data_IF_473748956950
#
_entry.id   IF_473748956950
#
_cell.length_a   1.000
_cell.length_b   1.000
_cell.length_c   1.000
_cell.angle_alpha   90.00
_cell.angle_beta   90.00
_cell.angle_gamma   90.00
#
_symmetry.space_group_name_H-M   'P 1'
#
loop_
_entity.id
_entity.type
_entity.pdbx_description
1 polymer ?
#
# COMPACT_ATOMS: atom_id res chain seq x y z
N UNK A 1 5.63 29.89 -2.54
CA UNK A 1 6.30 28.42 -2.34
C UNK A 1 6.62 28.22 -0.41
N UNK A 2 5.63 27.34 -0.52
CA UNK A 2 5.67 26.11 0.56
C UNK A 2 6.59 25.91 1.03
N UNK A 3 7.78 26.05 1.93
CA UNK A 3 8.57 25.06 2.13
C UNK A 3 7.91 23.64 2.28
N UNK A 4 8.18 22.55 1.31
CA UNK A 4 8.53 21.60 1.40
C UNK A 4 9.98 20.98 2.73
N UNK A 5 9.61 20.79 4.01
CA UNK A 5 10.76 20.33 4.54
C UNK A 5 11.85 19.42 3.79
N UNK A 6 13.01 19.65 4.07
CA UNK A 6 13.80 18.64 3.59
C UNK A 6 13.75 17.12 3.93
N UNK A 7 14.03 15.82 3.02
CA UNK A 7 14.02 14.97 3.31
C UNK A 7 14.09 14.31 4.58
N UNK A 8 14.02 13.50 5.22
CA UNK A 8 14.28 12.91 6.68
C UNK A 8 15.89 12.58 5.89
N UNK A 9 17.08 12.49 6.86
CA UNK A 9 18.08 11.30 6.10
C UNK A 9 17.97 10.16 6.24
N UNK A 10 18.36 9.15 5.23
CA UNK A 10 18.36 7.97 5.24
C UNK A 10 18.94 7.01 6.32
N UNK A 11 19.67 7.94 7.40
CA UNK A 11 19.86 7.29 8.68
C UNK A 11 18.81 7.58 9.38
N UNK A 12 18.33 8.36 9.52
CA UNK A 12 17.08 8.20 10.34
C UNK A 12 15.39 7.47 10.10
N UNK A 13 15.69 6.98 8.72
CA UNK A 13 14.54 6.54 8.59
C UNK A 13 14.48 5.24 9.52
N UNK A 14 13.05 4.42 9.63
CA UNK A 14 13.04 3.61 10.63
C UNK A 14 12.15 2.07 9.23
N UNK A 15 11.92 0.70 9.86
CA UNK A 15 11.30 0.04 8.84
C UNK A 15 10.30 -0.04 8.27
N UNK A 16 9.29 0.95 8.91
CA UNK A 16 7.91 1.39 8.42
C UNK A 16 8.14 2.80 7.45
N UNK A 17 9.10 2.64 6.86
CA UNK A 17 9.52 3.80 6.14
C UNK A 17 9.90 2.76 4.69
N UNK A 18 8.90 2.96 3.74
CA UNK A 18 8.94 2.14 2.64
C UNK A 18 10.40 2.14 1.61
N UNK A 19 10.61 3.02 1.84
CA UNK A 19 11.89 2.49 0.93
C UNK A 19 13.27 1.79 1.63
N UNK A 20 13.33 2.35 3.10
CA UNK A 20 14.11 1.60 3.68
C UNK A 20 13.96 -0.03 4.08
N UNK A 21 12.22 -0.25 3.78
CA UNK A 21 12.10 -1.63 4.18
C UNK A 21 12.23 -2.09 2.34
N UNK A 22 11.88 -1.80 1.61
CA UNK A 22 12.06 -2.02 0.29
C UNK A 22 13.67 -2.70 0.32
N UNK A 23 14.45 -2.10 0.24
CA UNK A 23 16.18 -2.31 0.15
C UNK A 23 16.41 -2.95 1.48
N UNK A 24 16.10 -3.44 2.51
CA UNK A 24 16.69 -4.41 3.62
C UNK A 24 15.64 -5.44 3.08
N UNK A 25 14.52 -5.53 2.69
CA UNK A 25 14.39 -6.91 2.08
C UNK A 25 14.82 -7.39 0.74
N UNK A 26 15.66 -6.64 0.08
CA UNK A 26 16.15 -7.42 -1.03
C UNK A 26 17.34 -8.16 -0.37
N UNK A 27 17.67 -7.40 0.66
CA UNK A 27 18.79 -9.51 1.37
C UNK A 27 17.93 -10.73 2.20
N UNK A 28 17.82 -11.06 1.06
CA UNK A 28 17.19 -12.87 1.78
C UNK A 28 17.72 -12.70 3.09
N UNK A 29 18.34 -12.72 3.61
CA UNK A 29 18.66 -12.95 4.84
C UNK A 29 17.96 -12.25 5.87
N UNK A 30 17.85 -10.87 5.91
CA UNK A 30 17.14 -9.73 6.25
C UNK A 30 15.29 -10.39 6.39
N UNK A 31 15.18 -10.34 4.71
CA UNK A 31 14.01 -11.13 4.37
C UNK A 31 13.29 -12.38 5.30
N UNK A 32 14.49 -13.36 5.51
CA UNK A 32 14.56 -14.63 6.20
C UNK A 32 13.92 -14.38 7.47
N UNK A 33 15.22 -13.67 8.25
CA UNK A 33 14.68 -13.12 9.74
C UNK A 33 13.19 -12.36 9.93
N UNK A 34 13.04 -11.70 9.30
CA UNK A 34 11.24 -11.01 9.47
C UNK A 34 10.18 -12.31 9.13
N UNK A 35 10.08 -13.14 7.94
CA UNK A 35 9.22 -14.12 7.89
C UNK A 35 9.19 -15.27 8.58
N UNK A 36 10.73 -15.36 8.98
CA UNK A 36 10.77 -16.76 10.37
C UNK A 36 10.54 -16.05 11.56
N UNK A 37 10.37 -15.21 12.06
CA UNK A 37 9.33 -14.22 13.15
C UNK A 37 8.30 -14.14 13.05
N UNK A 38 7.58 -13.15 11.90
CA UNK A 38 6.00 -13.21 11.71
C UNK A 38 5.35 -14.86 11.67
N UNK A 39 6.18 -15.65 10.70
CA UNK A 39 5.64 -17.30 11.13
C UNK A 39 5.72 -17.80 12.05
N UNK A 40 6.31 -17.70 12.89
CA UNK A 40 7.08 -18.60 14.53
C UNK A 40 7.70 -19.71 13.40
N UNK A 41 7.92 -19.86 12.67
CA UNK A 41 8.57 -21.34 12.17
C UNK A 41 9.94 -20.85 11.40
N UNK A 42 10.67 -22.13 11.04
CA UNK A 42 12.12 -21.80 9.87
C UNK A 42 11.49 -21.93 9.03
N UNK A 43 11.99 -21.18 8.03
CA UNK A 43 12.01 -20.94 6.62
C UNK A 43 13.01 -20.84 5.42
N UNK A 44 13.01 -21.66 4.57
CA UNK A 44 14.14 -22.22 3.62
C UNK A 44 13.35 -21.31 1.90
N UNK A 45 14.17 -20.68 1.01
CA UNK A 45 13.77 -20.15 -0.09
C UNK A 45 14.55 -20.98 -1.25
N UNK A 46 13.66 -21.05 -2.27
CA UNK A 46 14.24 -21.62 -3.53
C UNK A 46 14.66 -20.52 -4.58
N UNK A 47 15.81 -20.27 -3.97
CA UNK A 47 16.22 -18.94 -4.72
C UNK A 47 16.22 -17.64 -4.07
N UNK A 48 17.17 -16.44 -4.45
CA UNK A 48 17.27 -15.71 -3.90
C UNK A 48 15.88 -14.62 -3.99
N UNK A 49 15.64 -13.87 -3.12
CA UNK A 49 14.03 -13.24 -3.14
C UNK A 49 13.91 -12.21 -4.35
N UNK A 50 12.79 -11.81 -5.43
CA UNK A 50 13.12 -11.57 -6.47
C UNK A 50 12.47 -10.06 -5.96
N UNK A 51 13.30 -9.37 -5.89
CA UNK A 51 13.40 -7.93 -5.50
C UNK A 51 12.92 -7.13 -6.91
N UNK A 52 12.55 -5.32 -6.13
CA UNK A 52 11.99 -4.67 -7.80
C UNK A 52 12.70 -4.60 -9.11
N UNK A 53 12.88 -5.37 -9.52
CA UNK A 53 13.67 -5.21 -10.78
C UNK A 53 13.38 -4.78 -12.09
N UNK A 54 13.59 -4.35 -13.32
CA UNK A 54 12.97 -4.37 -14.69
C UNK A 54 12.23 -5.27 -15.11
N UNK A 55 12.59 -6.62 -15.01
CA UNK A 55 11.86 -7.35 -14.98
C UNK A 55 10.23 -7.61 -14.59
N UNK A 56 10.06 -6.88 -13.34
CA UNK A 56 9.01 -6.77 -12.85
C UNK A 56 8.26 -5.69 -13.35
N UNK A 57 8.80 -4.42 -13.79
CA UNK A 57 8.50 -3.41 -14.35
C UNK A 57 7.31 -3.67 -15.45
N UNK A 58 8.16 -4.69 -16.28
CA UNK A 58 7.33 -5.26 -17.47
C UNK A 58 6.30 -6.18 -17.10
N UNK A 59 6.48 -7.10 -16.24
CA UNK A 59 5.07 -8.17 -15.83
C UNK A 59 3.89 -7.32 -14.96
N UNK A 60 3.91 -5.86 -14.54
CA UNK A 60 2.83 -5.53 -13.90
C UNK A 60 2.95 -4.19 -14.01
N UNK A 61 2.99 -4.01 -14.78
CA UNK A 61 3.45 -2.42 -15.22
C UNK A 61 3.22 -1.02 -14.10
N UNK A 62 3.26 0.14 -14.16
CA UNK A 62 3.38 1.34 -13.16
C UNK A 62 2.51 1.18 -12.20
N UNK A 63 1.37 0.34 -12.26
CA UNK A 63 0.41 0.48 -10.92
C UNK A 63 0.42 -0.69 -9.49
N UNK A 64 1.30 -1.56 -9.87
CA UNK A 64 1.64 -2.53 -8.75
C UNK A 64 2.94 -2.61 -8.03
N UNK A 65 3.29 -1.81 -7.19
CA UNK A 65 4.73 -1.60 -6.84
C UNK A 65 4.82 -2.73 -5.31
N UNK A 66 4.67 -3.87 -5.87
CA UNK A 66 4.37 -5.00 -4.56
C UNK A 66 6.23 -4.80 -4.32
N UNK A 67 6.69 -4.83 -3.17
CA UNK A 67 7.76 -4.88 -2.93
C UNK A 67 9.43 -6.00 -2.78
N UNK A 68 8.99 -7.28 -2.64
CA UNK A 68 9.45 -8.28 -2.47
C UNK A 68 8.42 -9.24 -2.74
N UNK A 69 9.22 -10.45 -3.70
CA UNK A 69 8.04 -11.86 -3.08
C UNK A 69 9.35 -12.95 -2.76
N UNK A 70 9.55 -13.80 -1.84
CA UNK A 70 10.48 -14.91 -1.72
C UNK A 70 9.30 -16.19 -2.27
N UNK A 71 9.79 -17.15 -2.65
CA UNK A 71 9.47 -18.82 -2.75
C UNK A 71 9.85 -19.42 -2.32
N UNK A 72 9.19 -19.84 -0.73
CA UNK A 72 9.60 -20.86 0.71
C UNK A 72 9.62 -22.87 -0.57
N UNK A 73 10.57 -23.64 0.49
CA UNK A 73 10.79 -25.02 -0.35
C UNK A 73 9.55 -25.60 -0.07
N UNK A 74 8.26 -25.18 0.58
CA UNK A 74 7.33 -25.49 0.93
C UNK A 74 6.23 -25.02 -0.22
N UNK A 75 6.64 -24.67 -1.28
CA UNK A 75 6.29 -23.86 -2.85
C UNK A 75 5.12 -22.72 -2.30
N UNK A 76 5.21 -22.15 -1.23
CA UNK A 76 4.48 -21.09 -1.03
C UNK A 76 5.05 -19.53 -1.30
N UNK A 77 4.32 -18.77 -1.40
CA UNK A 77 4.96 -17.24 -2.42
C UNK A 77 4.45 -16.30 -1.22
N UNK A 78 5.85 -15.77 -0.54
CA UNK A 78 5.92 -14.77 0.59
C UNK A 78 5.57 -13.80 -0.02
N UNK A 79 4.85 -12.29 0.80
CA UNK A 79 4.93 -11.16 0.34
C UNK A 79 4.55 -10.07 1.30
N UNK A 80 5.76 -9.41 1.42
CA UNK A 80 5.63 -7.90 2.83
C UNK A 80 5.42 -6.72 2.43
N UNK A 81 4.67 -6.31 2.84
CA UNK A 81 4.93 -4.82 2.99
C UNK A 81 4.77 -4.18 3.84
N UNK A 82 4.95 -2.59 4.49
CA UNK A 82 4.87 -1.83 5.11
C UNK A 82 4.01 -0.71 4.78
N UNK A 83 2.92 -0.35 5.39
CA UNK A 83 2.32 0.85 5.73
C UNK A 83 2.06 1.39 6.79
N UNK A 84 2.47 2.52 6.85
CA UNK A 84 2.55 3.94 7.97
C UNK A 84 1.18 4.19 8.49
N UNK A 85 0.05 4.57 7.32
CA UNK A 85 -1.22 5.44 7.62
C UNK A 85 -2.28 4.61 7.16
N UNK A 86 -3.66 4.88 7.65
CA UNK A 86 -4.61 4.37 6.61
C UNK A 86 -4.85 5.40 5.78
N UNK A 87 -5.09 4.74 4.24
CA UNK A 87 -6.12 4.86 3.30
C UNK A 87 -7.22 4.25 3.20
N UNK A 88 -7.63 3.34 4.40
CA UNK A 88 -9.12 2.94 4.52
C UNK A 88 -8.81 2.24 2.99
N UNK A 89 -8.53 1.26 1.97
CA UNK A 89 -8.09 0.75 1.26
C UNK A 89 -7.76 -0.33 1.00
N UNK A 90 -6.92 -0.58 2.34
CA UNK A 90 -5.65 -1.87 2.31
C UNK A 90 -6.37 -3.52 1.64
N UNK A 91 -7.67 -3.75 2.24
CA UNK A 91 -8.56 -4.67 2.12
C UNK A 91 -8.44 -5.19 0.44
N UNK A 92 -8.91 -3.69 -0.26
CA UNK A 92 -9.56 -4.46 -1.61
C UNK A 92 -7.89 -4.04 -2.27
N UNK A 93 -6.69 -3.49 -1.78
CA UNK A 93 -5.54 -3.22 -2.54
C UNK A 93 -4.99 -4.50 -2.30
N UNK A 94 -4.90 -5.60 -1.35
CA UNK A 94 -4.48 -6.39 -0.91
C UNK A 94 -5.46 -7.78 -2.28
N UNK A 95 -6.85 -7.29 -2.02
CA UNK A 95 -7.19 -8.24 -2.93
C UNK A 95 -6.62 -8.53 -4.35
N UNK A 96 -6.14 -6.88 -4.91
CA UNK A 96 -5.95 -6.62 -6.10
C UNK A 96 -4.56 -6.77 -6.30
N UNK A 97 -3.56 -6.85 -5.33
CA UNK A 97 -2.01 -7.59 -5.58
C UNK A 97 -1.93 -9.35 -5.16
N UNK A 98 -3.00 -9.78 -4.63
CA UNK A 98 -3.39 -10.71 -4.60
C UNK A 98 -3.38 -11.57 -5.88
N UNK A 99 -4.69 -10.85 -6.65
CA UNK A 99 -4.73 -11.55 -7.96
C UNK A 99 -3.48 -11.40 -9.46
N UNK A 100 -3.32 -10.37 -8.97
CA UNK A 100 -1.80 -9.77 -9.78
C UNK A 100 -0.92 -10.84 -9.84
N UNK A 101 -0.39 -11.19 -8.36
CA UNK A 101 0.41 -12.37 -8.30
C UNK A 101 0.44 -13.92 -8.46
N UNK A 102 -1.11 -14.20 -8.18
CA UNK A 102 -1.30 -15.36 -8.76
C UNK A 102 -1.49 -15.12 -10.51
N UNK A 103 -1.84 -14.78 -11.08
CA UNK A 103 -1.84 -14.28 -12.58
C UNK A 103 -0.51 -14.65 -13.14
N UNK A 104 0.44 -14.78 -11.96
CA UNK A 104 2.08 -14.68 -12.83
C UNK A 104 2.26 -15.89 -12.30
N UNK A 105 1.55 -16.79 -11.07
CA UNK A 105 2.46 -17.72 -10.79
C UNK A 105 1.89 -18.98 -11.65
N UNK A 106 0.92 -18.96 -12.32
CA UNK A 106 0.38 -20.33 -13.04
C UNK A 106 1.13 -20.29 -14.29
N UNK A 107 1.96 -21.21 -14.98
CA UNK A 107 2.26 -20.75 -16.02
C UNK A 107 1.91 -20.97 -17.37
N UNK A 108 2.13 -20.49 -18.30
CA UNK A 108 1.05 -20.12 -19.42
C UNK A 108 0.86 -21.66 -20.33
N UNK A 109 -0.64 -21.51 -20.40
CA UNK A 109 -1.09 -23.05 -20.49
C UNK A 109 -1.45 -24.06 -19.71
N UNK A 110 -1.44 -23.22 -18.56
CA UNK A 110 -1.54 -24.63 -17.63
C UNK A 110 -2.82 -24.50 -16.92
N UNK A 111 -4.02 -25.65 -17.41
CA UNK A 111 -5.63 -25.66 -17.23
C UNK A 111 -5.69 -26.67 -15.59
N UNK A 112 -4.53 -26.98 -15.13
CA UNK A 112 -4.60 -27.38 -13.37
C UNK A 112 -3.99 -26.52 -12.34
N UNK A 113 -5.55 -25.77 -11.90
CA UNK A 113 -5.04 -25.26 -10.98
C UNK A 113 -4.57 -25.77 -9.81
N UNK A 114 -4.36 -27.07 -8.88
CA UNK A 114 -3.80 -27.38 -8.32
C UNK A 114 -2.29 -27.51 -8.29
N UNK A 115 -1.86 -26.74 -9.46
CA UNK A 115 -0.22 -26.01 -9.17
C UNK A 115 -0.14 -24.79 -8.95
N UNK A 116 -1.43 -24.15 -8.58
CA UNK A 116 -0.93 -22.72 -8.15
C UNK A 116 -0.16 -22.61 -6.97
N UNK A 117 0.49 -22.20 -6.51
CA UNK A 117 1.35 -22.12 -5.35
C UNK A 117 0.74 -21.36 -4.51
N UNK A 118 0.73 -21.58 -2.90
CA UNK A 118 -0.19 -20.78 -2.15
C UNK A 118 0.56 -19.65 -1.67
N UNK A 119 -0.62 -18.39 -1.89
CA UNK A 119 0.01 -17.24 -1.30
C UNK A 119 -0.16 -16.59 0.01
N UNK A 120 1.34 -16.03 0.82
CA UNK A 120 0.93 -15.34 1.97
C UNK A 120 1.09 -14.15 1.93
N UNK A 121 0.29 -13.33 2.02
CA UNK A 121 0.24 -11.76 2.02
C UNK A 121 0.63 -11.43 3.51
N UNK A 122 1.36 -10.59 3.41
CA UNK A 122 2.12 -9.45 4.98
C UNK A 122 1.97 -8.06 5.05
N UNK A 123 1.43 -7.68 5.74
CA UNK A 123 0.89 -6.35 5.77
C UNK A 123 1.72 -5.78 7.19
N UNK A 124 2.62 -5.16 7.50
CA UNK A 124 3.17 -4.29 8.64
C UNK A 124 2.91 -2.96 8.87
N UNK A 125 1.55 -2.60 9.19
CA UNK A 125 0.80 -1.54 9.36
C UNK A 125 1.14 -1.12 10.74
N UNK A 126 1.23 0.78 10.80
CA UNK A 126 1.51 1.97 11.80
C UNK A 126 -0.01 2.07 12.50
N UNK A 127 -0.86 1.08 12.51
CA UNK A 127 -2.31 1.49 12.73
C UNK A 127 -2.56 0.15 12.74
N UNK A 128 -4.18 0.12 13.63
CA UNK A 128 -5.01 -1.23 14.13
C UNK A 128 -6.11 -1.55 12.82
N UNK A 129 -5.63 -2.72 11.91
CA UNK A 129 -6.69 -2.65 10.80
C UNK A 129 -7.82 -3.66 11.37
N UNK A 130 -7.97 -4.59 12.21
CA UNK A 130 -8.77 -5.00 12.77
C UNK A 130 -9.78 -4.57 13.86
N UNK A 131 -9.59 -3.22 14.33
CA UNK A 131 -10.11 -2.39 15.55
C UNK A 131 -10.31 -3.32 16.94
N UNK A 132 -9.31 -4.16 17.15
CA UNK A 132 -9.53 -5.20 18.27
C UNK A 132 -8.29 -4.85 18.96
N UNK A 133 -7.14 -4.11 18.58
CA UNK A 133 -6.50 -4.17 19.64
C UNK A 133 -5.07 -5.24 19.38
N UNK A 134 -5.09 -6.19 18.46
CA UNK A 134 -4.98 -7.44 18.78
C UNK A 134 -3.08 -6.90 17.14
N UNK A 135 -2.26 -7.46 17.91
CA UNK A 135 -1.01 -7.62 17.18
C UNK A 135 -0.83 -8.40 15.73
N UNK A 136 -1.67 -9.05 15.73
CA UNK A 136 -2.04 -10.05 14.60
C UNK A 136 -3.23 -10.37 14.34
N UNK A 137 -3.62 -10.15 12.98
CA UNK A 137 -5.04 -10.56 12.48
C UNK A 137 -4.81 -11.14 10.94
N UNK A 138 -5.42 -12.28 11.10
CA UNK A 138 -5.40 -13.34 10.27
C UNK A 138 -6.72 -13.21 9.00
N UNK A 139 -6.60 -13.21 7.61
CA UNK A 139 -7.93 -12.89 6.80
C UNK A 139 -7.47 -14.58 5.40
N UNK A 140 -8.80 -15.26 6.15
CA UNK A 140 -8.85 -16.41 5.16
C UNK A 140 -10.13 -16.41 4.72
N UNK A 141 -11.14 -16.85 3.90
CA UNK A 141 -11.98 -17.20 2.91
C UNK A 141 -12.95 -18.46 3.76
N UNK A 142 -14.11 -18.48 4.18
CA UNK A 142 -14.49 -19.05 4.47
C UNK A 142 -16.02 -19.34 3.90
N UNK A 143 -16.75 -20.58 4.07
CA UNK A 143 -18.21 -20.59 4.06
C UNK A 143 -19.03 -19.75 4.75
N UNK A 144 -20.16 -18.36 4.43
CA UNK A 144 -21.11 -18.52 5.34
C UNK A 144 -21.94 -19.30 6.19
N UNK A 145 -21.89 -18.75 7.16
CA UNK A 145 -22.18 -19.89 8.37
C UNK A 145 -21.94 -21.12 8.76
N UNK A 146 -20.57 -21.12 8.41
CA UNK A 146 -20.17 -22.27 8.89
C UNK A 146 -18.21 -21.85 9.49
N UNK A 147 -18.09 -21.04 10.67
CA UNK A 147 -17.22 -20.28 10.90
C UNK A 147 -15.52 -21.30 11.07
N UNK A 148 -16.40 -22.59 11.16
CA UNK A 148 -15.11 -24.10 11.55
C UNK A 148 -14.67 -24.44 10.18
N UNK A 149 -15.24 -23.62 9.10
CA UNK A 149 -15.08 -24.29 7.82
C UNK A 149 -14.20 -23.63 7.02
N UNK A 150 -13.10 -23.88 7.14
CA UNK A 150 -12.03 -23.03 5.58
C UNK A 150 -12.36 -23.28 4.49
N UNK A 151 -12.33 -22.75 3.32
CA UNK A 151 -12.04 -23.04 2.10
C UNK A 151 -10.49 -22.62 1.96
N UNK A 152 -10.02 -24.05 1.81
CA UNK A 152 -8.23 -23.93 1.48
C UNK A 152 -8.21 -23.80 0.07
N UNK A 153 -7.72 -22.54 -0.53
CA UNK A 153 -8.03 -22.10 -1.51
C UNK A 153 -6.28 -21.51 -1.46
N UNK A 154 -5.38 -21.86 -0.59
CA UNK A 154 -3.89 -21.40 -0.16
C UNK A 154 -3.60 -19.98 -0.21
N UNK A 155 -4.80 -19.08 -0.12
CA UNK A 155 -4.47 -17.75 0.21
C UNK A 155 -4.77 -17.37 1.46
N UNK A 156 -3.50 -16.99 1.89
CA UNK A 156 -3.67 -16.24 3.49
C UNK A 156 -3.08 -14.65 3.60
N UNK A 157 -4.00 -13.82 4.41
CA UNK A 157 -3.29 -12.99 4.45
C UNK A 157 -3.41 -12.33 5.66
N UNK A 158 -1.95 -11.60 6.62
CA UNK A 158 -1.96 -11.49 7.60
C UNK A 158 -1.23 -9.73 7.80
N UNK A 159 -2.47 -9.34 8.91
CA UNK A 159 -1.75 -8.11 9.11
C UNK A 159 -1.22 -7.62 10.46
N UNK A 160 -0.05 -7.13 10.58
CA UNK A 160 0.43 -6.74 11.71
C UNK A 160 0.09 -5.40 12.24
N UNK A 161 -0.02 -5.26 13.43
CA UNK A 161 -0.55 -3.90 13.86
C UNK A 161 0.92 -3.50 14.59
N UNK A 162 1.62 -2.37 14.19
CA UNK A 162 2.89 -2.07 15.54
C UNK A 162 2.74 -1.62 16.87
N UNK A 163 1.20 -1.16 17.03
CA UNK A 163 0.70 -0.64 17.81
C UNK A 163 -0.44 -1.03 18.44
N UNK A 164 -0.29 -2.79 18.45
CA UNK A 164 -0.99 -3.61 19.34
C UNK A 164 -0.85 -3.53 20.89
N UNK A 165 -2.02 -4.26 21.18
CA UNK A 165 -1.70 -4.19 22.99
C UNK A 165 -2.02 -5.77 23.26
N UNK A 166 -3.04 -6.08 22.24
CA UNK A 166 -3.46 -7.55 22.65
C UNK A 166 -2.23 -8.89 22.84
N UNK A 167 -1.74 -9.24 23.45
CA UNK A 167 -0.19 -10.19 22.84
C UNK A 167 -0.92 -11.67 23.33
N UNK A 168 -2.10 -12.01 22.57
CA UNK A 168 -2.93 -13.85 22.78
C UNK A 168 -2.31 -13.88 21.08
N UNK A 169 -1.90 -14.91 21.64
CA UNK A 169 -1.34 -15.57 19.92
C UNK A 169 -0.45 -15.61 19.37
N UNK A 170 0.61 -14.59 20.09
CA UNK A 170 1.43 -14.04 19.38
C UNK A 170 2.99 -13.57 20.29
N UNK A 171 4.43 -14.35 19.34
CA UNK A 171 5.64 -14.43 20.74
C UNK A 171 5.76 -13.18 20.55
N UNK A 172 6.42 -12.97 22.02
CA UNK A 172 7.29 -11.69 22.33
C UNK A 172 8.34 -11.13 21.72
N UNK A 173 8.66 -11.89 20.92
CA UNK A 173 10.01 -12.01 19.61
C UNK A 173 9.21 -11.04 18.02
N UNK A 174 8.39 -11.77 18.09
CA UNK A 174 7.06 -10.90 17.34
C UNK A 174 6.91 -9.35 17.67
N UNK A 175 6.23 -9.02 18.85
CA UNK A 175 6.19 -7.70 19.33
C UNK A 175 7.19 -7.14 19.58
N UNK A 176 8.50 -7.79 19.71
CA UNK A 176 10.23 -6.71 19.87
C UNK A 176 10.47 -6.28 18.61
N UNK A 177 10.12 -6.84 17.95
CA UNK A 177 10.16 -7.20 16.09
C UNK A 177 9.13 -5.49 15.59
N UNK A 178 8.16 -5.63 15.99
CA UNK A 178 7.36 -4.63 15.52
C UNK A 178 7.58 -3.64 16.27
N UNK A 179 7.83 -3.34 17.19
CA UNK A 179 8.41 -2.31 18.12
C UNK A 179 9.64 -1.95 16.99
N UNK A 180 10.56 -2.87 17.10
CA UNK A 180 11.56 -2.27 16.29
C UNK A 180 11.58 -1.71 14.93
N UNK A 181 10.90 -1.87 14.50
CA UNK A 181 9.99 -1.28 12.77
C UNK A 181 9.54 0.09 13.18
N UNK A 182 9.27 0.57 14.71
CA UNK A 182 8.84 1.74 14.86
C UNK A 182 10.24 2.86 15.10
N UNK A 183 11.14 2.20 15.82
CA UNK A 183 12.22 2.17 15.73
C UNK A 183 13.35 2.02 15.77
N UNK A 184 13.95 1.83 14.84
CA UNK A 184 15.00 0.99 14.36
C UNK A 184 16.22 2.07 14.24
N UNK A 185 16.62 1.47 15.67
CA UNK A 185 17.98 2.07 16.52
C UNK A 185 18.54 0.82 17.03
N UNK A 186 19.65 0.82 16.94
CA UNK A 186 21.11 0.32 18.33
C UNK A 186 20.21 -0.52 19.10
N UNK A 187 20.12 1.17 19.89
CA UNK A 187 19.39 0.89 21.33
C UNK A 187 18.77 -0.05 21.39
N UNK A 188 17.31 -0.08 20.65
CA UNK A 188 16.04 -0.71 20.65
C UNK A 188 16.54 -2.01 19.79
N UNK A 189 17.31 -2.69 19.15
CA UNK A 189 17.58 -3.79 18.86
C UNK A 189 18.02 -4.53 19.89
N UNK A 190 19.49 -3.98 20.55
CA UNK A 190 20.21 -4.42 21.67
C UNK A 190 19.22 -4.54 22.93
N UNK A 191 18.11 -3.88 23.34
CA UNK A 191 17.72 -3.71 24.28
C UNK A 191 16.03 -5.23 23.99
N UNK A 192 15.79 -5.49 22.94
CA UNK A 192 15.10 -6.47 22.97
C UNK A 192 15.44 -7.61 23.22
N UNK A 193 16.75 -8.14 23.32
CA UNK A 193 17.46 -9.43 23.54
C UNK A 193 17.12 -10.24 22.99
N UNK A 194 16.54 -10.48 21.40
CA UNK A 194 16.69 -11.36 20.52
C UNK A 194 17.69 -11.66 19.41
N UNK A 195 18.45 -12.34 19.60
CA UNK A 195 19.58 -12.33 18.22
C UNK A 195 19.28 -11.83 17.00
N UNK A 196 17.82 -12.63 16.36
CA UNK A 196 17.92 -12.20 15.05
C UNK A 196 17.08 -10.89 14.51
N UNK A 197 16.42 -10.28 15.48
CA UNK A 197 16.59 -8.88 15.89
C UNK A 197 17.69 -7.98 15.54
N UNK A 198 19.08 -8.31 16.50
CA UNK A 198 20.18 -8.20 16.51
C UNK A 198 20.85 -8.14 15.26
N UNK A 199 20.88 -8.79 14.84
CA UNK A 199 21.22 -9.35 12.95
C UNK A 199 20.62 -8.62 12.18
N UNK A 200 19.33 -8.24 12.21
CA UNK A 200 18.64 -7.61 11.34
C UNK A 200 19.28 -6.09 11.59
N UNK A 201 18.96 -5.47 12.36
CA UNK A 201 20.06 -4.56 12.58
C UNK A 201 21.42 -3.85 12.14
N UNK A 202 21.56 -4.70 12.38
CA UNK A 202 23.02 -5.38 11.61
C UNK A 202 23.25 -4.76 10.10
N UNK A 203 22.21 -5.66 9.82
CA UNK A 203 22.03 -5.75 8.23
C UNK A 203 21.40 -3.98 8.03
N UNK A 204 20.08 -3.63 8.18
CA UNK A 204 19.86 -2.72 8.26
C UNK A 204 20.66 -1.34 8.69
N UNK A 205 21.47 -0.91 9.67
CA UNK A 205 23.00 -0.21 9.76
C UNK A 205 23.74 -0.09 8.74
N UNK A 206 23.85 -1.25 7.81
CA UNK A 206 24.98 -1.69 6.47
C UNK A 206 24.36 -0.79 5.30
N UNK A 207 22.93 -0.91 5.05
CA UNK A 207 22.28 -0.38 4.42
C UNK A 207 22.01 1.15 4.32
N UNK A 208 22.16 1.57 5.82
CA UNK A 208 21.77 2.76 6.12
C UNK A 208 23.34 3.05 5.71
N UNK A 209 24.27 2.52 5.72
CA UNK A 209 25.60 3.21 5.69
C UNK A 209 26.09 3.10 4.25
N UNK A 210 25.73 2.81 3.53
CA UNK A 210 25.85 2.89 2.03
C UNK A 210 25.27 3.60 1.13
N UNK A 211 26.48 4.55 0.69
CA UNK A 211 26.63 5.83 -0.28
C UNK A 211 25.43 5.63 -1.29
N UNK A 212 25.16 4.09 -2.39
CA UNK A 212 24.63 3.80 -3.17
C UNK A 212 23.35 4.27 -3.04
N UNK A 213 22.86 3.51 -2.23
CA UNK A 213 21.47 3.02 -1.62
C UNK A 213 21.40 4.70 -0.86
N UNK A 214 22.08 5.70 -0.50
CA UNK A 214 22.23 6.88 -0.17
C UNK A 214 21.53 7.88 -1.41
N UNK A 215 22.27 7.87 -2.30
CA UNK A 215 22.23 8.39 -3.81
C UNK A 215 20.36 7.88 -4.31
N UNK A 216 20.12 6.36 -4.36
CA UNK A 216 19.07 5.76 -4.51
C UNK A 216 17.93 6.23 -4.19
N UNK A 217 18.18 6.54 -2.82
CA UNK A 217 17.22 7.21 -1.63
C UNK A 217 16.93 8.72 -2.42
N UNK A 218 17.83 9.86 -2.48
CA UNK A 218 17.40 10.89 -2.83
C UNK A 218 16.69 11.28 -4.50
N UNK A 219 17.30 9.91 -5.12
CA UNK A 219 16.95 10.33 -6.57
C UNK A 219 15.03 9.40 -6.31
N UNK A 220 14.61 9.07 -5.85
CA UNK A 220 13.26 8.32 -5.16
C UNK A 220 12.50 9.50 -4.36
N UNK A 221 13.01 9.97 -3.72
CA UNK A 221 12.31 11.62 -3.03
C UNK A 221 12.05 12.27 -4.20
N UNK A 222 13.13 12.93 -4.90
CA UNK A 222 12.89 13.64 -5.94
C UNK A 222 11.68 13.19 -6.87
N UNK A 223 11.97 12.13 -7.61
CA UNK A 223 10.93 11.77 -8.24
C UNK A 223 9.47 11.63 -7.45
N UNK A 224 9.58 11.21 -6.52
CA UNK A 224 8.24 11.20 -5.58
C UNK A 224 7.49 12.62 -5.44
N UNK A 225 8.56 13.32 -4.98
CA UNK A 225 8.11 14.91 -5.07
C UNK A 225 7.67 15.45 -6.56
N UNK A 226 8.22 15.38 -7.63
CA UNK A 226 7.85 15.35 -8.71
C UNK A 226 6.51 15.05 -9.33
N UNK A 227 6.08 13.62 -9.20
CA UNK A 227 4.25 13.03 -9.24
C UNK A 227 3.43 13.70 -8.11
N UNK A 228 4.23 14.35 -6.80
CA UNK A 228 2.91 14.70 -6.15
C UNK A 228 3.05 16.21 -7.06
N UNK A 229 4.08 17.04 -7.21
CA UNK A 229 3.66 18.34 -8.05
C UNK A 229 2.64 17.85 -9.24
N UNK A 230 3.03 16.87 -9.92
CA UNK A 230 2.12 16.52 -11.01
C UNK A 230 0.75 16.56 -11.14
N UNK A 231 0.78 15.66 -9.69
CA UNK A 231 -0.87 15.26 -9.33
C UNK A 231 -1.43 16.63 -8.67
N UNK A 232 -1.01 17.43 -8.50
CA UNK A 232 -1.51 18.63 -7.59
C UNK A 232 -2.01 19.53 -8.48
N UNK A 233 -0.97 19.90 -9.85
CA UNK A 233 -1.31 20.73 -10.71
C UNK A 233 -2.14 20.13 -11.87
N UNK A 234 -2.33 19.00 -11.92
CA UNK A 234 -3.64 18.40 -12.67
C UNK A 234 -4.92 18.40 -11.60
N UNK A 235 -4.77 18.57 -10.28
CA UNK A 235 -6.21 18.09 -9.50
C UNK A 235 -6.52 19.97 -9.62
N UNK A 236 -5.83 20.71 -9.52
CA UNK A 236 -6.16 22.50 -9.25
C UNK A 236 -6.28 22.81 -11.05
N UNK A 237 -6.27 22.28 -11.67
CA UNK A 237 -6.47 22.41 -13.61
C UNK A 237 -7.87 21.97 -13.57
N UNK A 238 -8.36 20.70 -12.96
CA UNK A 238 -9.47 19.66 -13.14
C UNK A 238 -10.46 20.73 -11.81
N UNK A 239 -10.02 21.41 -10.89
CA UNK A 239 -10.65 22.20 -10.11
C UNK A 239 -10.97 23.06 -10.52
N UNK A 240 -10.29 23.91 -11.39
CA UNK A 240 -10.68 25.17 -11.97
C UNK A 240 -11.37 25.28 -13.27
N UNK A 241 -11.52 23.63 -14.01
CA UNK A 241 -12.41 23.47 -15.34
C UNK A 241 -13.66 23.67 -14.83
N UNK A 242 -13.88 22.58 -13.58
CA UNK A 242 -15.08 22.25 -13.13
C UNK A 242 -16.05 23.48 -12.02
N UNK A 243 -15.14 24.22 -11.47
CA UNK A 243 -15.65 25.05 -11.01
C UNK A 243 -16.29 26.47 -11.81
N UNK A 244 -15.53 26.43 -12.89
CA UNK A 244 -15.89 27.42 -14.10
C UNK A 244 -16.83 27.04 -14.94
N UNK A 245 -17.29 25.61 -15.02
CA UNK A 245 -18.27 24.95 -15.94
C UNK A 245 -19.26 25.16 -15.00
N UNK A 246 -19.50 24.99 -13.85
CA UNK A 246 -20.40 24.92 -12.60
C UNK A 246 -20.79 26.42 -12.31
N UNK A 247 -20.03 27.16 -12.29
CA UNK A 247 -20.26 28.65 -12.59
C UNK A 247 -21.25 29.70 -13.24
N UNK A 248 -20.88 29.20 -14.86
CA UNK A 248 -21.24 29.25 -16.26
C UNK A 248 -23.05 28.78 -16.16
N UNK A 249 -22.71 27.48 -15.54
CA UNK A 249 -24.49 27.19 -15.51
C UNK A 249 -25.34 27.48 -14.12
N UNK A 250 -24.39 27.71 -13.11
CA UNK A 250 -25.29 28.77 -12.35
C UNK A 250 -26.13 30.24 -12.56
N UNK A 251 -25.17 30.91 -13.05
CA UNK A 251 -25.16 32.22 -14.09
C UNK A 251 -26.59 32.25 -15.13
N UNK A 252 -26.20 30.90 -15.56
CA UNK A 252 -27.50 30.79 -17.14
C UNK A 252 -29.06 30.52 -16.18
N UNK A 253 -28.92 29.84 -15.28
CA UNK A 253 -30.09 29.32 -14.46
C UNK A 253 -30.52 30.98 -13.36
N UNK A 254 -30.04 31.59 -12.69
CA UNK A 254 -29.93 32.87 -12.41
C UNK A 254 -30.61 33.72 -13.60
N UNK A 255 -30.31 34.22 -14.11
CA UNK A 255 -30.36 34.39 -15.50
C UNK A 255 -31.76 34.58 -16.16
N UNK A 256 -32.20 32.80 -16.02
CA UNK A 256 -33.30 32.61 -16.76
C UNK A 256 -34.36 32.79 -15.24
N UNK A 257 -33.99 32.46 -14.32
CA UNK A 257 -35.01 32.52 -13.05
C UNK A 257 -35.58 34.50 -13.19
N UNK A 258 -34.72 34.99 -13.32
CA UNK A 258 -34.62 36.90 -13.72
C UNK A 258 -35.56 37.48 -14.62
N UNK A 259 -35.28 36.50 -16.07
CA UNK A 259 -35.88 36.48 -16.90
C UNK A 259 -37.21 35.72 -17.15
N UNK A 260 -37.82 35.15 -16.22
CA UNK A 260 -39.02 34.42 -15.98
C UNK A 260 -40.30 35.35 -14.96
N UNK A 261 -39.00 35.82 -14.21
CA UNK A 261 -40.00 36.90 -12.86
C UNK A 261 -40.21 38.05 -14.15
N UNK A 262 -39.74 38.08 -15.02
CA UNK A 262 -40.45 39.51 -16.15
C UNK A 262 -41.01 39.07 -17.46
N UNK A 263 -41.70 37.91 -16.79
CA UNK A 263 -42.54 37.26 -18.32
C UNK A 263 -41.93 37.07 -19.50
N UNK A 264 -40.58 36.85 -19.67
CA UNK A 264 -40.43 36.75 -21.10
C UNK A 264 -41.15 35.46 -21.71
N UNK A 265 -40.84 35.29 -23.13
CA UNK A 265 -41.52 33.40 -23.28
C UNK A 265 -40.27 32.90 -23.09
N UNK A 266 -40.72 31.80 -23.35
CA UNK A 266 -39.79 30.64 -22.66
C UNK A 266 -38.80 30.33 -23.83
N UNK A 267 -39.09 30.30 -24.74
CA UNK A 267 -38.56 30.06 -26.43
C UNK A 267 -37.23 31.71 -26.57
N UNK A 268 -37.75 32.52 -25.80
CA UNK A 268 -36.90 33.56 -25.63
C UNK A 268 -35.53 33.46 -24.78
N UNK A 269 -36.01 33.20 -23.23
CA UNK A 269 -35.22 32.56 -22.24
C UNK A 269 -34.61 31.44 -22.96
N UNK A 270 -34.44 29.86 -23.36
CA UNK A 270 -33.92 29.50 -24.32
C UNK A 270 -32.61 30.28 -25.26
N UNK A 271 -33.29 30.93 -26.11
CA UNK A 271 -32.13 31.31 -26.72
C UNK A 271 -31.21 32.09 -26.05
N UNK A 272 -30.94 33.29 -25.09
CA UNK A 272 -30.68 33.93 -24.63
C UNK A 272 -29.92 33.02 -23.91
N UNK A 273 -30.26 32.49 -22.89
CA UNK A 273 -29.62 30.86 -22.26
C UNK A 273 -28.81 30.04 -22.08
N UNK A 274 -28.97 29.97 -23.36
CA UNK A 274 -28.51 28.15 -24.16
C UNK A 274 -29.34 27.34 -23.56
N UNK A 275 -30.06 27.17 -22.13
CA UNK A 275 -31.28 26.04 -21.76
C UNK A 275 -32.50 25.77 -22.51
N UNK A 276 -32.24 24.50 -21.94
CA UNK A 276 -33.30 23.63 -22.52
C UNK A 276 -35.10 24.22 -22.04
N UNK A 277 -35.60 23.93 -22.91
CA UNK A 277 -37.30 24.17 -22.82
C UNK A 277 -37.56 23.49 -21.24
N UNK A 278 -37.32 22.66 -21.36
CA UNK A 278 -37.00 21.54 -20.09
C UNK A 278 -36.91 21.73 -18.42
N UNK A 279 -35.84 22.40 -18.85
CA UNK A 279 -34.79 23.38 -17.61
C UNK A 279 -35.49 24.40 -17.26
N UNK A 280 -36.47 25.36 -18.02
CA UNK A 280 -36.87 26.49 -18.08
C UNK A 280 -37.99 26.27 -17.52
N UNK A 281 -38.70 25.31 -17.90
CA UNK A 281 -40.34 24.61 -17.53
C UNK A 281 -39.64 24.18 -15.63
N UNK A 282 -38.69 24.13 -15.07
CA UNK A 282 -38.46 23.54 -13.95
C UNK A 282 -38.40 24.51 -13.29
N UNK A 283 -38.00 25.75 -13.58
CA UNK A 283 -37.71 27.27 -12.93
C UNK A 283 -38.69 27.86 -12.05
#
# INVERSE_FOLDING_TARGET
>A
MKHTNPPKKLQDLNLMDRFLFSEVIESAEAYKIILEIILEREINFKGEPIAENEKRKELLGKIARLDVCAIGDDNRVYNAEVQKENENNMHKRMRYYGALMTSKLLPEGTIDYNRLSDLCMIVIAGFDMGGEGKYRYTVRRMYEGYPDKDVYDGEVILYLNTKGKDTEGVSDELIAMLEYFEETTDDKALSSGYERIIRLNEIVSSIKANDEIGVKYMNAYEERMHDIQEAREQGEEIGRSEGEASGRAAEKLEMASAMKIKNYPDDEIAELTGLTLKEIKAL
#
